data_IF_619955936665
#
_entry.id   IF_619955936665
#
_cell.length_a   1.000
_cell.length_b   1.000
_cell.length_c   1.000
_cell.angle_alpha   90.00
_cell.angle_beta   90.00
_cell.angle_gamma   90.00
#
_symmetry.space_group_name_H-M   'P 1'
#
loop_
_entity.id
_entity.type
_entity.pdbx_description
1 polymer ?
#
# COMPACT_ATOMS: atom_id res chain seq x y z
N UNK A 1 23.58 1.06 -24.03
CA UNK A 1 23.23 2.40 -23.60
C UNK A 1 24.37 2.80 -23.19
N UNK A 2 24.48 4.05 -23.25
CA UNK A 2 25.36 4.92 -22.99
C UNK A 2 25.28 4.96 -21.19
N UNK A 3 26.49 5.19 -20.38
CA UNK A 3 26.22 5.23 -19.06
C UNK A 3 25.43 6.72 -18.72
N UNK A 4 24.90 6.99 -17.43
CA UNK A 4 23.77 8.20 -16.89
C UNK A 4 24.12 7.98 -15.65
N UNK A 5 24.20 9.39 -15.82
CA UNK A 5 24.15 9.93 -13.53
C UNK A 5 22.82 9.75 -13.89
N UNK A 6 22.04 9.12 -12.53
CA UNK A 6 21.08 9.45 -11.84
C UNK A 6 20.50 10.27 -11.17
N UNK A 7 20.04 11.05 -11.38
CA UNK A 7 19.60 12.13 -11.08
C UNK A 7 17.81 12.29 -10.34
N UNK A 8 17.65 12.86 -9.32
CA UNK A 8 16.31 13.09 -8.84
C UNK A 8 14.81 13.38 -10.13
N UNK A 9 15.45 14.70 -10.82
CA UNK A 9 14.67 14.91 -11.89
C UNK A 9 14.07 13.71 -12.74
N UNK A 10 15.25 12.58 -13.09
CA UNK A 10 14.88 12.09 -13.87
C UNK A 10 14.12 10.55 -13.17
N UNK A 11 14.39 10.55 -12.07
CA UNK A 11 13.59 9.39 -11.36
C UNK A 11 11.88 10.38 -11.13
N UNK A 12 11.66 11.75 -10.52
CA UNK A 12 10.54 12.12 -10.60
C UNK A 12 9.91 12.21 -12.33
N UNK A 13 10.43 12.34 -13.57
CA UNK A 13 9.79 12.10 -14.81
C UNK A 13 9.63 10.99 -15.06
N UNK A 14 10.35 10.27 -14.61
CA UNK A 14 10.04 8.52 -14.68
C UNK A 14 8.59 8.02 -14.36
N UNK A 15 8.31 8.51 -13.04
CA UNK A 15 7.25 8.19 -11.76
C UNK A 15 6.18 9.03 -12.58
N UNK A 16 6.14 10.08 -13.30
CA UNK A 16 5.13 10.80 -13.65
C UNK A 16 4.60 10.45 -14.81
N UNK A 17 5.56 10.12 -15.66
CA UNK A 17 5.31 8.86 -17.01
C UNK A 17 4.64 7.49 -16.40
N UNK A 18 5.15 6.91 -15.77
CA UNK A 18 4.43 5.76 -15.25
C UNK A 18 2.79 5.57 -14.61
N UNK A 19 2.80 6.90 -13.54
CA UNK A 19 1.26 7.36 -13.37
C UNK A 19 0.20 7.88 -14.62
N UNK A 20 1.11 7.91 -15.57
CA UNK A 20 -0.43 8.24 -16.75
C UNK A 20 -0.17 7.14 -16.75
N UNK A 21 0.39 6.41 -17.55
CA UNK A 21 0.48 5.01 -17.91
C UNK A 21 -1.16 4.14 -17.53
N UNK A 22 -0.41 3.95 -15.87
CA UNK A 22 -1.42 3.83 -14.64
C UNK A 22 -2.68 4.18 -14.84
N UNK A 23 -2.83 5.28 -15.02
CA UNK A 23 -4.29 6.17 -15.06
C UNK A 23 -4.64 5.39 -16.33
N UNK A 24 -4.25 5.26 -17.33
CA UNK A 24 -4.98 4.90 -18.52
C UNK A 24 -5.40 3.58 -18.96
N UNK A 25 -4.22 2.89 -18.15
CA UNK A 25 -4.86 1.30 -18.18
C UNK A 25 -5.83 0.86 -17.13
N UNK A 26 -5.85 1.11 -15.89
CA UNK A 26 -6.15 0.99 -14.90
C UNK A 26 -7.37 1.36 -14.95
N UNK A 27 -7.65 2.92 -15.08
CA UNK A 27 -8.76 3.40 -15.07
C UNK A 27 -9.26 4.21 -16.14
N UNK A 28 -8.74 3.75 -17.40
CA UNK A 28 -8.97 4.03 -18.65
C UNK A 28 -10.22 2.92 -19.55
N UNK A 29 -11.09 2.12 -18.74
CA UNK A 29 -11.75 1.24 -18.95
C UNK A 29 -13.17 1.74 -18.18
N UNK A 30 -13.11 2.08 -17.61
CA UNK A 30 -14.51 2.39 -16.69
C UNK A 30 -15.16 3.73 -16.47
N UNK A 31 -16.31 3.83 -16.42
CA UNK A 31 -17.13 5.39 -15.51
C UNK A 31 -16.72 5.68 -14.05
N UNK A 32 -15.72 4.83 -13.26
CA UNK A 32 -15.39 4.67 -12.32
C UNK A 32 -14.05 5.45 -12.19
N UNK A 33 -13.37 5.70 -13.60
CA UNK A 33 -11.65 6.48 -13.13
C UNK A 33 -12.22 8.00 -12.87
N UNK A 34 -13.26 8.87 -12.74
CA UNK A 34 -13.11 10.21 -12.56
C UNK A 34 -13.43 9.59 -10.73
N UNK A 35 -13.56 8.97 -10.23
CA UNK A 35 -13.89 8.58 -9.03
C UNK A 35 -12.88 8.02 -8.05
N UNK A 36 -11.86 7.48 -8.26
CA UNK A 36 -10.32 7.41 -7.79
C UNK A 36 -9.86 8.44 -7.78
N UNK A 37 -8.43 8.66 -6.74
CA UNK A 37 -7.53 9.06 -7.01
C UNK A 37 -6.21 8.27 -5.87
N UNK A 38 -5.03 8.74 -6.67
CA UNK A 38 -3.87 8.67 -5.90
C UNK A 38 -3.65 9.01 -4.53
N UNK A 39 -3.70 8.12 -3.19
CA UNK A 39 -3.77 9.28 -1.58
C UNK A 39 -2.00 8.31 -1.81
N UNK A 40 -0.79 7.86 -2.15
CA UNK A 40 -0.04 7.39 -1.71
C UNK A 40 1.15 6.93 -3.27
N UNK A 41 1.83 7.51 -3.23
CA UNK A 41 3.25 7.52 -4.60
C UNK A 41 4.22 7.33 -3.89
N UNK A 42 5.18 6.22 -3.72
CA UNK A 42 6.26 5.95 -3.11
C UNK A 42 7.19 5.58 -3.98
N UNK A 43 8.76 6.08 -4.40
CA UNK A 43 9.75 4.88 -5.06
C UNK A 43 10.02 4.29 -3.43
N UNK A 44 9.95 2.81 -3.61
CA UNK A 44 10.40 1.96 -2.85
C UNK A 44 11.86 0.84 -2.26
N UNK A 45 12.21 1.08 -3.40
CA UNK A 45 13.62 0.99 -4.24
C UNK A 45 14.04 1.27 -5.57
N UNK A 46 15.26 1.48 -5.66
CA UNK A 46 16.10 1.62 -6.60
C UNK A 46 17.56 0.61 -7.08
N UNK A 47 17.42 -0.17 -8.10
CA UNK A 47 18.81 -0.52 -8.39
C UNK A 47 19.34 0.19 -9.62
N UNK A 48 20.43 -0.07 -9.61
CA UNK A 48 21.27 0.25 -10.52
C UNK A 48 22.66 -0.65 -10.49
N UNK A 49 22.47 -1.02 -12.21
CA UNK A 49 23.13 -1.87 -13.13
C UNK A 49 22.81 -3.15 -11.77
N UNK A 50 21.54 -3.56 -11.46
CA UNK A 50 21.22 -4.52 -11.13
C UNK A 50 21.17 -4.89 -9.29
N UNK A 51 22.05 -3.81 -8.85
CA UNK A 51 22.35 -3.75 -7.55
C UNK A 51 21.86 -2.74 -6.38
N UNK A 52 20.61 -2.75 -5.64
CA UNK A 52 20.10 -2.05 -4.88
C UNK A 52 20.78 -1.25 -4.02
N UNK A 53 20.86 0.46 -4.13
CA UNK A 53 21.53 1.34 -3.93
C UNK A 53 20.59 2.36 -2.97
N UNK A 54 21.01 2.72 -1.74
CA UNK A 54 19.91 3.35 -0.42
C UNK A 54 20.55 4.86 -1.37
N UNK A 55 20.98 5.31 -1.23
CA UNK A 55 21.30 6.78 -2.00
C UNK A 55 21.92 6.70 -3.43
N UNK A 56 20.77 6.83 -4.46
CA UNK A 56 21.22 6.25 -5.65
C UNK A 56 21.32 7.33 -6.77
N UNK A 57 21.05 8.87 -5.96
CA UNK A 57 21.51 9.94 -6.58
C UNK A 57 22.86 10.65 -7.06
N UNK A 58 23.49 11.10 -8.61
CA UNK A 58 24.69 11.26 -8.52
C UNK A 58 25.34 9.92 -8.80
N UNK A 59 25.08 9.18 -8.59
CA UNK A 59 25.99 7.38 -9.06
C UNK A 59 26.12 7.24 -10.87
N UNK A 60 26.66 7.41 -11.48
CA UNK A 60 26.97 6.80 -13.43
C UNK A 60 26.54 4.91 -12.78
N UNK A 61 25.60 5.07 -13.71
CA UNK A 61 25.06 3.64 -14.53
C UNK A 61 24.37 3.51 -15.73
N UNK A 62 24.39 2.18 -16.41
CA UNK A 62 23.96 1.85 -17.79
C UNK A 62 22.38 1.49 -17.84
N UNK A 63 22.09 1.31 -16.36
CA UNK A 63 20.57 0.44 -16.12
C UNK A 63 19.92 1.12 -14.97
N UNK A 64 18.66 1.44 -14.83
CA UNK A 64 18.26 2.04 -13.23
C UNK A 64 16.87 1.24 -12.96
N UNK A 65 16.43 0.34 -12.24
CA UNK A 65 15.14 -0.04 -11.94
C UNK A 65 14.64 0.74 -10.94
N UNK A 66 12.96 1.44 -11.00
CA UNK A 66 12.46 1.94 -10.01
C UNK A 66 11.27 1.30 -9.60
N UNK A 67 11.45 0.64 -8.34
CA UNK A 67 10.12 0.11 -7.75
C UNK A 67 8.98 0.96 -7.25
N UNK A 68 7.99 1.49 -7.74
CA UNK A 68 7.07 2.50 -7.73
C UNK A 68 5.84 1.70 -6.58
N UNK A 69 5.49 1.85 -5.50
CA UNK A 69 4.59 1.63 -4.73
C UNK A 69 3.36 2.47 -4.99
N UNK A 70 2.13 2.92 -5.29
CA UNK A 70 0.46 3.47 -5.76
C UNK A 70 -0.23 2.77 -5.17
N UNK A 71 -0.78 3.49 -4.28
CA UNK A 71 -2.18 3.44 -3.59
C UNK A 71 -3.19 4.45 -4.02
N UNK A 72 -4.44 3.76 -4.46
CA UNK A 72 -5.93 4.45 -5.05
C UNK A 72 -6.66 4.10 -3.83
N UNK A 73 -7.63 5.22 -3.84
CA UNK A 73 -8.87 4.53 -2.88
C UNK A 73 -10.13 5.89 -3.97
N UNK A 74 -11.00 5.45 -3.42
CA UNK A 74 -11.88 6.26 -4.15
C UNK A 74 -12.15 7.73 -3.55
N UNK A 75 -12.48 8.31 -4.24
CA UNK A 75 -12.19 10.28 -3.92
C UNK A 75 -13.21 10.62 -2.73
N UNK A 76 -14.25 9.59 -2.94
CA UNK A 76 -15.44 10.02 -1.48
C UNK A 76 -15.22 9.52 -0.30
N UNK A 77 -14.20 8.59 -0.19
CA UNK A 77 -13.63 8.24 0.80
C UNK A 77 -13.10 8.89 1.81
N UNK A 78 -11.93 10.11 0.58
CA UNK A 78 -10.75 10.67 0.79
C UNK A 78 -11.12 12.24 1.47
N UNK A 79 -12.35 12.45 0.66
CA UNK A 79 -13.12 13.73 1.46
C UNK A 79 -14.04 13.56 2.43
N UNK A 80 -14.76 12.43 2.93
CA UNK A 80 -15.10 11.94 4.08
C UNK A 80 -14.30 11.82 4.94
N UNK A 81 -13.12 11.17 5.13
CA UNK A 81 -12.09 11.88 6.04
C UNK A 81 -11.52 12.65 6.26
N UNK A 82 -11.07 13.54 5.21
CA UNK A 82 -10.73 15.13 5.46
C UNK A 82 -12.00 15.88 6.27
N UNK A 83 -12.93 15.73 5.73
CA UNK A 83 -14.37 16.63 6.41
C UNK A 83 -14.61 16.03 8.06
N UNK A 84 -14.13 14.58 8.48
CA UNK A 84 -14.54 14.37 9.67
C UNK A 84 -13.58 14.57 10.68
N UNK A 85 -12.32 14.51 10.30
CA UNK A 85 -10.90 14.99 10.73
C UNK A 85 -10.76 16.60 10.92
N UNK A 86 -11.58 17.39 10.03
CA UNK A 86 -11.24 18.80 10.09
C UNK A 86 -12.44 19.32 11.10
N UNK A 87 -13.57 18.60 11.24
CA UNK A 87 -14.51 19.03 12.03
C UNK A 87 -14.42 18.52 13.59
N UNK A 88 -13.58 17.50 13.70
CA UNK A 88 -13.41 17.24 15.09
C UNK A 88 -12.05 17.35 15.25
N UNK A 89 -10.93 17.45 14.86
CA UNK A 89 -9.77 17.60 14.92
C UNK A 89 -9.00 19.00 15.14
N UNK A 90 -9.50 19.86 13.90
CA UNK A 90 -8.93 20.83 13.19
C UNK A 90 -7.58 20.88 13.21
N UNK A 91 -7.26 19.92 11.89
CA UNK A 91 -5.63 19.86 12.26
C UNK A 91 -4.87 20.56 11.07
N UNK A 92 -3.68 21.46 11.36
CA UNK A 92 -3.31 22.28 10.34
C UNK A 92 -2.84 21.21 9.10
N UNK A 93 -2.62 20.13 8.87
CA UNK A 93 -2.37 19.51 8.11
C UNK A 93 -2.83 17.63 8.41
N UNK A 94 -3.22 17.37 6.96
CA UNK A 94 -3.59 16.09 6.76
C UNK A 94 -2.99 15.16 5.82
N UNK A 95 -2.43 14.54 6.08
CA UNK A 95 -1.69 12.99 5.21
C UNK A 95 -2.46 11.73 5.18
N UNK A 96 -3.03 11.00 4.08
CA UNK A 96 -3.33 9.94 4.17
C UNK A 96 -2.33 8.60 3.56
N UNK A 97 -2.11 8.15 4.35
CA UNK A 97 -1.56 6.24 4.39
C UNK A 97 -2.05 5.39 3.78
N UNK A 98 -1.11 4.46 3.02
CA UNK A 98 -2.26 2.89 2.75
C UNK A 98 -1.25 2.27 3.62
N UNK A 99 -2.34 1.37 4.66
CA UNK A 99 -2.51 0.62 5.56
C UNK A 99 -0.84 -0.30 5.58
N UNK A 100 -1.31 -1.54 4.32
CA UNK A 100 0.11 -2.26 3.51
C UNK A 100 0.86 -1.41 3.86
N UNK A 101 1.56 -0.25 3.15
CA UNK A 101 2.53 0.48 3.26
C UNK A 101 3.21 0.62 4.07
N UNK A 102 2.51 1.41 5.11
CA UNK A 102 2.69 1.84 6.67
C UNK A 102 3.03 0.89 6.99
N UNK A 103 2.26 -1.18 7.33
CA UNK A 103 2.58 -2.03 8.09
C UNK A 103 4.28 -2.65 7.09
N UNK A 104 4.04 -2.52 6.12
CA UNK A 104 5.51 -2.71 5.46
C UNK A 104 6.55 -1.91 6.18
N UNK A 105 6.73 -0.49 6.04
CA UNK A 105 7.47 -0.18 6.54
C UNK A 105 8.50 -0.51 8.06
N UNK A 106 6.86 -0.58 8.83
CA UNK A 106 7.30 -0.95 9.76
C UNK A 106 7.71 -2.16 10.63
N UNK A 107 7.58 -3.01 9.64
CA UNK A 107 7.79 -4.46 9.69
C UNK A 107 9.30 -4.72 8.95
N UNK A 108 9.47 -4.05 8.02
CA UNK A 108 10.78 -3.67 7.46
C UNK A 108 12.01 -3.20 8.49
N UNK A 109 11.31 -2.27 9.36
CA UNK A 109 12.32 -1.63 9.81
C UNK A 109 12.66 -2.04 11.33
N UNK A 110 11.50 -3.09 12.04
CA UNK A 110 11.93 -4.21 13.12
C UNK A 110 12.92 -5.40 12.48
N UNK A 111 12.43 -5.72 11.33
CA UNK A 111 12.64 -7.31 10.97
C UNK A 111 13.67 -7.24 9.92
N UNK A 112 14.62 -6.14 10.20
CA UNK A 112 15.36 -5.93 9.13
C UNK A 112 16.28 -6.74 8.46
N UNK A 113 16.77 -7.73 8.95
CA UNK A 113 17.66 -9.38 8.23
C UNK A 113 16.32 -9.76 7.31
N UNK A 114 14.77 -9.87 7.51
CA UNK A 114 13.90 -10.63 7.09
C UNK A 114 13.83 -9.99 5.14
N UNK A 115 13.64 -10.25 4.55
CA UNK A 115 13.59 -9.63 2.90
C UNK A 115 12.09 -10.54 2.38
N UNK A 116 11.92 -11.54 2.88
CA UNK A 116 10.64 -12.53 2.42
C UNK A 116 9.81 -12.94 3.42
N UNK A 117 8.81 -12.67 3.49
CA UNK A 117 7.71 -12.92 4.54
C UNK A 117 6.60 -12.52 3.58
N UNK A 118 5.15 -12.92 4.58
CA UNK A 118 4.07 -12.83 4.46
C UNK A 118 3.24 -11.86 5.75
N UNK A 119 2.73 -10.66 5.14
CA UNK A 119 2.08 -9.77 5.98
C UNK A 119 0.81 -10.07 5.94
N UNK A 120 -0.32 -10.83 6.98
CA UNK A 120 -1.72 -11.10 7.30
C UNK A 120 -2.36 -9.88 8.41
N UNK A 121 -3.48 -8.98 8.06
CA UNK A 121 -3.84 -8.04 8.94
C UNK A 121 -5.20 -9.07 8.81
N UNK A 122 -5.64 -9.44 9.58
CA UNK A 122 -6.95 -9.52 9.85
C UNK A 122 -7.72 -8.48 11.00
N UNK A 123 -8.54 -7.88 10.00
CA UNK A 123 -9.32 -6.25 10.37
C UNK A 123 -10.57 -7.27 10.76
N UNK A 124 -11.97 -5.85 11.13
CA UNK A 124 -13.20 -6.67 11.52
C UNK A 124 -13.93 -7.46 10.33
N UNK A 125 -14.16 -6.81 9.29
CA UNK A 125 -14.64 -7.46 7.97
C UNK A 125 -13.90 -7.49 7.11
N UNK A 126 -13.02 -7.28 6.73
CA UNK A 126 -11.92 -7.37 5.77
C UNK A 126 -10.66 -8.44 6.37
N UNK A 127 -9.88 -9.20 6.02
CA UNK A 127 -8.36 -9.39 6.19
C UNK A 127 -7.61 -9.01 4.61
N UNK A 128 -6.45 -8.27 4.40
CA UNK A 128 -5.47 -8.01 3.72
C UNK A 128 -4.47 -9.18 4.16
N UNK A 129 -3.85 -9.90 2.82
CA UNK A 129 -2.57 -10.13 2.90
C UNK A 129 -1.78 -9.50 1.84
N UNK A 130 -0.30 -8.96 2.39
CA UNK A 130 0.69 -8.76 1.49
C UNK A 130 1.90 -9.28 1.45
N UNK A 131 2.60 -9.99 0.52
CA UNK A 131 3.75 -10.91 0.41
C UNK A 131 4.71 -9.75 0.02
N UNK A 132 5.85 -10.37 0.57
CA UNK A 132 6.88 -9.23 0.87
C UNK A 132 7.99 -10.16 0.47
N UNK A 133 8.66 -9.83 -0.99
CA UNK A 133 9.44 -10.49 -1.46
C UNK A 133 10.90 -10.07 -2.02
N UNK A 134 12.10 -10.20 -1.68
CA UNK A 134 13.49 -9.13 -2.03
C UNK A 134 12.72 -7.80 -1.33
N UNK A 135 12.56 -7.58 0.27
CA UNK A 135 12.45 -6.41 0.36
C UNK A 135 11.22 -5.71 -0.05
N UNK A 136 10.66 -6.03 -0.92
CA UNK A 136 9.78 -5.30 -2.04
C UNK A 136 8.44 -6.33 -1.08
N UNK A 137 7.41 -5.06 -1.31
CA UNK A 137 5.82 -5.73 -1.76
C UNK A 137 5.66 -6.42 -3.35
N UNK A 138 5.37 -7.03 -3.11
CA UNK A 138 5.34 -7.88 -4.63
C UNK A 138 3.81 -7.47 -4.73
N UNK A 139 3.05 -8.53 -3.93
CA UNK A 139 1.23 -8.28 -4.28
C UNK A 139 0.48 -7.98 -2.95
N UNK A 140 -0.44 -7.40 -3.42
CA UNK A 140 -1.39 -7.54 -2.13
C UNK A 140 -2.86 -7.65 -2.21
N UNK A 141 -3.71 -8.85 -1.47
CA UNK A 141 -4.72 -9.13 -1.75
C UNK A 141 -5.66 -8.79 -0.35
N UNK A 142 -7.33 -8.01 -0.63
CA UNK A 142 -7.97 -8.05 -0.15
C UNK A 142 -9.29 -9.39 0.27
N UNK A 143 -9.57 -9.83 0.91
CA UNK A 143 -10.79 -10.77 1.45
C UNK A 143 -12.11 -10.77 2.05
N UNK A 144 -13.12 -10.71 1.92
CA UNK A 144 -14.20 -10.47 2.73
C UNK A 144 -14.49 -11.22 3.89
N UNK A 145 -13.23 -11.87 4.54
CA UNK A 145 -12.89 -12.55 5.36
C UNK A 145 -12.48 -12.36 7.03
N UNK A 146 -12.94 -10.97 7.43
CA UNK A 146 -12.28 -10.55 8.66
C UNK A 146 -12.86 -11.33 10.02
N UNK A 147 -13.13 -10.94 11.34
CA UNK A 147 -12.89 -11.13 12.51
C UNK A 147 -14.40 -11.43 13.28
N UNK A 148 -15.14 -10.12 12.05
CA UNK A 148 -16.60 -10.25 12.74
C UNK A 148 -17.45 -11.72 11.35
N UNK A 149 -16.95 -11.95 10.72
CA UNK A 149 -17.00 -13.15 9.85
C UNK A 149 -17.03 -14.16 10.43
N UNK A 150 -16.11 -14.48 11.45
CA UNK A 150 -15.53 -15.55 12.38
C UNK A 150 -16.76 -15.97 13.29
N UNK A 151 -16.95 -14.57 14.05
CA UNK A 151 -17.51 -14.61 14.89
C UNK A 151 -19.03 -14.67 14.73
N UNK A 152 -19.54 -14.44 13.56
CA UNK A 152 -21.10 -14.90 13.13
C UNK A 152 -21.06 -15.90 12.36
N UNK A 153 -19.94 -16.83 12.06
CA UNK A 153 -20.22 -18.33 11.94
C UNK A 153 -20.08 -18.74 13.58
N UNK A 154 -19.29 -18.60 14.06
CA UNK A 154 -19.46 -19.16 15.67
C UNK A 154 -20.77 -18.85 16.33
N UNK A 155 -21.17 -17.95 16.64
CA UNK A 155 -22.80 -17.41 16.80
C UNK A 155 -24.03 -18.17 16.26
N UNK A 156 -23.54 -18.37 14.87
CA UNK A 156 -24.94 -19.52 14.27
C UNK A 156 -24.34 -20.59 14.43
N UNK A 157 -23.31 -21.05 14.75
CA UNK A 157 -22.52 -22.65 15.22
C UNK A 157 -23.85 -23.16 16.42
N UNK A 158 -23.19 -22.25 17.45
CA UNK A 158 -23.50 -22.16 18.77
C UNK A 158 -24.55 -21.89 19.22
N UNK A 159 -25.57 -21.32 18.04
CA UNK A 159 -26.72 -20.82 18.69
C UNK A 159 -26.70 -19.40 20.11
N UNK A 160 -25.51 -18.76 19.93
CA UNK A 160 -25.10 -18.01 20.99
C UNK A 160 -25.16 -16.34 20.45
N UNK A 161 -25.28 -15.45 21.66
CA UNK A 161 -24.88 -14.03 21.03
C UNK A 161 -23.60 -13.60 20.20
N UNK A 162 -23.40 -12.96 19.54
CA UNK A 162 -21.89 -12.57 19.17
C UNK A 162 -21.17 -11.93 19.54
N UNK A 163 -21.26 -11.65 21.13
CA UNK A 163 -20.56 -11.25 22.11
C UNK A 163 -20.05 -12.56 22.75
N UNK A 164 -21.10 -14.05 23.44
CA UNK A 164 -20.58 -14.98 23.78
C UNK A 164 -19.74 -15.67 22.65
N UNK A 165 -20.19 -15.36 21.02
CA UNK A 165 -18.88 -16.23 20.59
C UNK A 165 -17.39 -15.35 20.40
N UNK A 166 -17.87 -14.05 20.98
CA UNK A 166 -16.29 -13.63 21.08
C UNK A 166 -15.55 -14.16 22.18
N UNK A 167 -16.37 -14.83 23.14
CA UNK A 167 -15.53 -15.28 24.17
C UNK A 167 -15.11 -16.45 23.77
N UNK A 168 -15.19 -17.28 22.52
CA UNK A 168 -14.41 -18.51 22.40
C UNK A 168 -13.09 -18.30 21.20
N UNK A 169 -12.86 -16.98 21.22
CA UNK A 169 -12.31 -16.48 20.34
C UNK A 169 -10.95 -16.25 21.37
N UNK A 170 -9.52 -16.66 21.37
CA UNK A 170 -8.86 -16.59 22.27
C UNK A 170 -7.45 -16.44 21.36
#
# INVERSE_FOLDING_TARGET
TEPFILTKEMVDTVVAEQEKIFEKETLGKDELVDKLQAIEKRVIQVKLNGYEVSDPYGHEAKTADISLFVSIVPKAVVEKVFDVSMVTYHPKDTSIFSFPLASFSTLRDVFHEENDFIFLDIGGELSDLSIIKDGLILETASFPFGRNFLLRKISKSLSKSPEEAASHIK
#
